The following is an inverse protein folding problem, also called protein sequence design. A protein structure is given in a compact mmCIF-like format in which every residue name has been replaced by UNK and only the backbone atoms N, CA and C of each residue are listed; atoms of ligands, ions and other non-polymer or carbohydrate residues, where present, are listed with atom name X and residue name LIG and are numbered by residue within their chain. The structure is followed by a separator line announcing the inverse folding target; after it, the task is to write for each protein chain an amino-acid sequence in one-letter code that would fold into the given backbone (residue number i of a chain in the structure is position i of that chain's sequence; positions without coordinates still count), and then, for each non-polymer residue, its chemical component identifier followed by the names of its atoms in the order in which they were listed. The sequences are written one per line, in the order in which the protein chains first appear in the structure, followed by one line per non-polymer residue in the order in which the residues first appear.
data_IF_223512548501
#
_entry.id   IF_223512548501
#
_cell.length_a   1.000
_cell.length_b   1.000
_cell.length_c   1.000
_cell.angle_alpha   90.00
_cell.angle_beta   90.00
_cell.angle_gamma   90.00
#
_symmetry.space_group_name_H-M   'P 1'
#
loop_
_entity.id
_entity.type
_entity.pdbx_description
1 polymer ?
#
# COMPACT_ATOMS: atom_id res chain seq x y z
N UNK A 1 7.17 14.95 7.49
CA UNK A 1 6.40 15.56 7.42
C UNK A 1 5.52 15.26 8.25
N UNK A 2 4.52 13.84 7.85
CA UNK A 2 3.00 13.76 8.83
C UNK A 2 3.24 12.66 9.86
N UNK A 3 4.68 12.55 10.52
CA UNK A 3 5.08 11.66 11.64
C UNK A 3 4.56 12.62 13.11
N UNK A 4 4.95 13.61 13.14
CA UNK A 4 4.63 14.71 14.44
C UNK A 4 3.75 15.25 14.53
N UNK A 5 2.70 15.18 13.04
CA UNK A 5 0.94 15.28 13.15
C UNK A 5 0.14 14.19 13.62
N UNK A 6 0.74 13.27 13.37
CA UNK A 6 -0.15 11.59 13.50
C UNK A 6 0.43 11.38 14.74
N UNK A 7 1.58 11.60 15.58
CA UNK A 7 1.82 11.24 16.92
C UNK A 7 1.33 13.04 17.52
N UNK A 8 1.22 13.75 17.30
CA UNK A 8 -0.49 15.09 18.08
C UNK A 8 -1.44 14.46 18.27
N UNK A 9 -1.93 13.20 17.23
CA UNK A 9 -2.98 13.35 17.26
C UNK A 9 -3.56 11.71 18.63
N UNK A 10 -2.70 11.17 19.15
CA UNK A 10 -2.64 10.67 20.18
C UNK A 10 -2.93 9.29 19.75
N UNK A 11 -3.26 8.85 18.64
CA UNK A 11 -3.68 7.75 18.19
C UNK A 11 -3.65 7.53 16.48
N UNK A 12 -2.30 7.51 15.70
CA UNK A 12 -2.30 7.69 14.18
C UNK A 12 -2.86 6.24 13.15
N UNK A 13 -3.09 6.51 12.45
CA UNK A 13 -3.34 5.10 11.50
C UNK A 13 -3.26 5.65 9.93
N UNK A 14 -2.45 4.78 9.00
CA UNK A 14 -1.71 5.19 8.02
C UNK A 14 -2.27 4.15 7.18
N UNK A 15 -2.66 4.14 5.94
CA UNK A 15 -3.17 2.96 5.15
C UNK A 15 -2.41 2.98 3.84
N UNK A 16 -1.47 2.54 3.40
CA UNK A 16 -0.84 2.25 1.83
C UNK A 16 -1.46 1.48 0.88
N UNK A 17 -1.85 2.17 -0.50
CA UNK A 17 -2.22 1.15 -1.62
C UNK A 17 -1.14 0.43 -2.41
N UNK A 18 -0.69 -0.94 -1.95
CA UNK A 18 0.01 -1.30 -2.66
C UNK A 18 -0.97 -2.43 -3.89
N UNK A 19 -0.72 -4.21 -4.23
CA UNK A 19 -0.75 -4.26 -4.84
C UNK A 19 -0.30 -5.96 -4.90
N UNK A 20 -1.28 -7.20 -5.02
CA UNK A 20 -0.99 -8.49 -5.22
C UNK A 20 0.41 -8.49 -6.29
N UNK A 21 0.87 -7.65 -6.89
CA UNK A 21 2.02 -7.83 -8.06
C UNK A 21 3.02 -7.22 -7.16
N UNK A 22 3.11 -6.78 -5.61
CA UNK A 22 4.04 -6.45 -5.17
C UNK A 22 4.27 -7.70 -4.27
N UNK A 23 3.20 -9.19 -3.91
CA UNK A 23 3.83 -9.87 -3.23
C UNK A 23 3.96 -11.39 -3.77
N UNK A 24 3.48 -11.33 -5.47
CA UNK A 24 3.43 -12.45 -6.16
C UNK A 24 3.83 -12.06 -7.90
N UNK A 25 4.81 -12.86 -8.42
CA UNK A 25 5.01 -12.38 -10.16
C UNK A 25 3.72 -12.40 -11.06
N UNK A 26 3.67 -11.12 -11.50
CA UNK A 26 2.68 -10.81 -12.41
C UNK A 26 3.35 -9.99 -13.46
N UNK A 27 2.65 -10.03 -14.93
CA UNK A 27 3.54 -9.49 -16.29
C UNK A 27 3.47 -7.61 -15.83
N UNK A 28 3.90 -7.23 -14.73
CA UNK A 28 4.64 -5.80 -14.62
C UNK A 28 5.48 -5.61 -13.82
N UNK A 29 6.37 -5.90 -14.54
CA UNK A 29 7.40 -5.50 -13.36
C UNK A 29 8.02 -4.36 -12.66
N UNK A 30 7.82 -3.43 -13.22
CA UNK A 30 8.39 -2.45 -12.26
C UNK A 30 6.82 -1.98 -11.26
N UNK A 31 6.62 -2.01 -11.94
CA UNK A 31 4.74 -1.87 -11.25
C UNK A 31 5.16 -2.46 -9.82
N UNK A 32 4.82 -4.12 -10.30
CA UNK A 32 5.33 -4.66 -8.72
C UNK A 32 6.22 -4.51 -7.81
N UNK A 33 7.61 -3.99 -8.18
CA UNK A 33 8.68 -3.43 -7.95
C UNK A 33 8.48 -2.21 -6.88
N UNK A 34 7.63 -1.03 -7.35
CA UNK A 34 7.24 -0.13 -6.88
C UNK A 34 6.15 -0.42 -5.40
N UNK A 35 5.25 -1.60 -5.92
CA UNK A 35 4.42 -2.01 -4.73
C UNK A 35 4.98 -2.95 -4.27
N UNK A 36 5.94 -3.70 -3.93
CA UNK A 36 7.06 -4.46 -3.42
C UNK A 36 7.58 -3.49 -2.06
N UNK A 37 8.40 -2.22 -3.16
CA UNK A 37 9.36 -1.08 -2.05
C UNK A 37 7.93 -0.85 -0.81
N UNK A 38 6.30 -0.07 -1.52
CA UNK A 38 5.23 0.16 -0.49
C UNK A 38 5.01 -1.01 1.03
N UNK A 39 5.19 -1.94 0.45
CA UNK A 39 4.86 -3.68 1.39
C UNK A 39 6.12 -3.24 2.51
N UNK A 40 7.20 -3.47 1.77
CA UNK A 40 8.42 -3.19 3.09
C UNK A 40 8.77 -1.91 3.81
N UNK A 41 8.67 -0.81 3.34
CA UNK A 41 8.12 0.59 3.68
C UNK A 41 7.30 0.51 5.24
N UNK A 42 6.30 0.10 4.44
CA UNK A 42 4.63 -0.13 5.72
C UNK A 42 5.25 -0.85 6.91
N UNK A 43 5.90 -2.04 6.78
CA UNK A 43 6.35 -2.98 7.93
C UNK A 43 7.85 -1.91 8.67
N UNK A 44 8.25 -1.15 7.91
CA UNK A 44 9.35 -0.08 8.41
C UNK A 44 8.63 0.77 9.32
N UNK A 45 7.29 1.42 9.03
CA UNK A 45 7.23 2.65 9.78
C UNK A 45 6.03 1.95 10.85
N UNK A 46 5.68 0.93 10.67
CA UNK A 46 4.57 0.06 11.14
C UNK A 46 5.81 -0.32 12.63
N UNK A 47 7.01 -0.76 12.27
CA UNK A 47 7.94 -1.08 13.56
C UNK A 47 8.30 0.20 14.69
N UNK A 48 8.99 1.53 13.58
CA UNK A 48 9.58 2.69 14.02
C UNK A 48 8.47 3.51 14.57
N UNK A 49 7.39 3.67 14.30
CA UNK A 49 6.09 4.27 15.01
C UNK A 49 5.01 3.68 16.18
N UNK A 50 5.73 2.52 16.21
CA UNK A 50 4.63 1.79 17.34
C UNK A 50 4.73 2.13 18.87
N UNK A 51 5.60 2.62 19.06
CA UNK A 51 5.96 3.58 20.19
C UNK A 51 5.34 5.11 20.64
N UNK A 52 4.69 5.59 19.00
CA UNK A 52 4.15 6.43 19.13
C UNK A 52 2.46 6.25 19.45
N UNK A 53 1.99 4.97 18.97
CA UNK A 53 0.76 4.20 19.07
C UNK A 53 -0.08 5.03 17.70
N UNK A 54 1.44 5.03 16.30
CA UNK A 54 1.02 4.91 15.10
C UNK A 54 0.55 3.66 14.90
N UNK A 55 -0.46 3.05 13.86
CA UNK A 55 -0.26 2.09 13.16
C UNK A 55 -0.23 1.85 11.42
N UNK A 56 0.85 1.33 11.34
CA UNK A 56 0.79 1.17 9.73
C UNK A 56 0.41 0.17 9.00
N UNK A 57 -0.41 0.47 7.97
CA UNK A 57 -1.00 -1.11 6.93
C UNK A 57 -0.70 -0.84 5.39
N UNK A 58 -0.51 -1.77 4.75
CA UNK A 58 -0.66 -1.50 3.23
C UNK A 58 -2.20 -2.59 2.92
N UNK A 59 -3.15 -2.27 1.96
CA UNK A 59 -3.68 -3.07 1.74
C UNK A 59 -3.07 -3.67 -0.25
N UNK A 60 -3.67 -5.03 -0.65
CA UNK A 60 -2.93 -5.41 -1.71
C UNK A 60 -4.08 -5.82 -2.61
N UNK A 61 -4.88 -5.23 -3.58
CA UNK A 61 -5.73 -5.40 -3.89
C UNK A 61 -5.34 -6.20 -5.26
N UNK A 62 -6.24 -7.21 -5.94
CA UNK A 62 -6.01 -7.20 -6.85
C UNK A 62 -6.45 -6.89 -8.23
N UNK A 63 -7.67 -6.84 -9.46
CA UNK A 63 -8.48 -5.84 -10.45
C UNK A 63 -9.71 -5.84 -9.32
N UNK A 64 -9.81 -4.34 -9.39
CA UNK A 64 -10.82 -4.45 -8.99
C UNK A 64 -11.63 -3.30 -10.15
N UNK A 65 -13.07 -3.44 -10.07
CA UNK A 65 -13.86 -2.40 -11.16
C UNK A 65 -13.80 -1.03 -10.45
N UNK A 66 -12.74 -0.17 -10.84
CA UNK A 66 -12.14 1.18 -11.00
C UNK A 66 -12.20 1.58 -12.82
N UNK A 67 -12.02 3.40 -12.83
CA UNK A 67 -11.97 3.66 -14.42
C UNK A 67 -10.94 3.26 -14.50
N UNK A 68 -10.13 2.73 -14.01
CA UNK A 68 -8.41 2.95 -13.98
C UNK A 68 -8.20 1.29 -14.87
N UNK A 69 -9.29 0.46 -13.97
CA UNK A 69 -9.25 -1.10 -15.00
C UNK A 69 -10.14 -1.30 -16.25
N UNK A 70 -10.96 -0.51 -16.19
CA UNK A 70 -11.94 -0.33 -16.80
C UNK A 70 -11.91 -1.16 -18.61
N UNK A 71 -10.35 -0.31 -19.07
CA UNK A 71 -10.04 -1.30 -20.29
C UNK A 71 -9.62 -2.25 -20.52
N UNK A 72 -8.81 -2.86 -19.09
CA UNK A 72 -8.35 -4.18 -19.28
C UNK A 72 -9.45 -5.02 -18.89
N UNK A 73 -10.87 -4.76 -17.69
CA UNK A 73 -11.51 -6.07 -17.97
C UNK A 73 -12.70 -6.02 -18.98
N UNK A 74 -12.73 -4.85 -19.99
CA UNK A 74 -12.91 -5.27 -21.21
C UNK A 74 -12.56 -5.90 -22.02
N UNK A 75 -11.51 -6.31 -21.98
CA UNK A 75 -10.54 -7.01 -22.82
C UNK A 75 -10.37 -8.20 -21.91
N UNK A 76 -10.82 -8.45 -20.88
CA UNK A 76 -10.66 -9.86 -20.26
C UNK A 76 -12.43 -10.69 -20.85
N UNK A 77 -13.70 -10.10 -20.89
CA UNK A 77 -14.96 -10.76 -21.63
C UNK A 77 -14.88 -10.59 -23.28
#
# INVERSE_FOLDING_TARGET
LAHPLLKNSGAGNIVFMSSVSGVVSVSVSLYGATKGAINQLTKNLACEWAKDNIRANSVAPWLIRTPLVERDLENEL
#
